data_IF_309928972576
#
_entry.id   IF_309928972576
#
_cell.length_a   1.000
_cell.length_b   1.000
_cell.length_c   1.000
_cell.angle_alpha   90.00
_cell.angle_beta   90.00
_cell.angle_gamma   90.00
#
_symmetry.space_group_name_H-M   'P 1'
#
loop_
_entity.id
_entity.type
_entity.pdbx_description
1 polymer ?
#
# COMPACT_ATOMS: atom_id res chain seq x y z
N UNK A 1 21.84 -58.95 -15.56
CA UNK A 1 20.92 -58.37 -14.12
C UNK A 1 21.68 -56.93 -14.54
N UNK A 2 21.26 -55.89 -15.18
CA UNK A 2 21.65 -55.04 -15.31
C UNK A 2 20.83 -53.92 -16.13
N UNK A 3 19.33 -54.35 -16.38
CA UNK A 3 18.44 -53.27 -17.32
C UNK A 3 17.37 -52.50 -16.03
N UNK A 4 17.13 -53.41 -14.85
CA UNK A 4 16.11 -53.08 -14.49
C UNK A 4 16.70 -51.74 -13.50
N UNK A 5 17.91 -51.27 -13.70
CA UNK A 5 18.66 -49.91 -12.63
C UNK A 5 18.22 -48.49 -13.55
N UNK A 6 18.83 -48.73 -15.09
CA UNK A 6 18.88 -47.64 -15.75
C UNK A 6 17.41 -46.69 -16.07
N UNK A 7 16.17 -47.94 -16.42
CA UNK A 7 14.65 -47.07 -16.66
C UNK A 7 13.93 -46.98 -15.06
N UNK A 8 14.53 -47.67 -14.15
CA UNK A 8 14.01 -47.04 -12.74
C UNK A 8 14.59 -45.81 -12.73
N UNK A 9 16.11 -45.53 -12.55
CA UNK A 9 16.73 -44.44 -12.08
C UNK A 9 15.97 -43.30 -13.04
N UNK A 10 16.17 -43.32 -14.56
CA UNK A 10 15.44 -42.30 -15.42
C UNK A 10 14.11 -42.02 -15.05
N UNK A 11 12.70 -43.23 -14.49
CA UNK A 11 11.98 -42.91 -14.61
C UNK A 11 11.76 -41.89 -13.02
N UNK A 12 12.61 -42.07 -11.60
CA UNK A 12 12.77 -41.28 -11.19
C UNK A 12 13.03 -40.20 -11.18
N UNK A 13 14.11 -40.07 -11.95
CA UNK A 13 14.14 -38.76 -12.71
C UNK A 13 13.42 -37.51 -13.23
N UNK A 14 12.31 -38.32 -13.88
CA UNK A 14 11.31 -37.32 -14.89
C UNK A 14 10.62 -37.42 -13.66
N UNK A 15 9.90 -38.11 -12.70
CA UNK A 15 9.11 -37.98 -11.81
C UNK A 15 9.46 -37.02 -10.85
N UNK A 16 10.96 -36.95 -10.10
CA UNK A 16 11.52 -35.74 -9.76
C UNK A 16 11.66 -34.05 -10.49
N UNK A 17 11.73 -34.49 -11.63
CA UNK A 17 11.67 -33.09 -12.27
C UNK A 17 10.26 -32.54 -12.43
N UNK A 18 9.50 -33.50 -12.48
CA UNK A 18 7.82 -33.13 -12.96
C UNK A 18 7.56 -32.52 -11.43
N UNK A 19 7.45 -33.09 -10.33
CA UNK A 19 7.16 -32.23 -9.19
C UNK A 19 7.85 -31.29 -9.32
N UNK A 20 9.05 -30.42 -9.09
CA UNK A 20 10.22 -29.49 -9.38
C UNK A 20 9.29 -28.47 -9.96
N UNK A 21 9.50 -29.07 -11.23
CA UNK A 21 8.59 -28.02 -12.57
C UNK A 21 7.15 -27.64 -11.61
N UNK A 22 6.43 -28.28 -11.09
CA UNK A 22 4.85 -28.04 -10.63
C UNK A 22 5.12 -26.97 -9.39
N UNK A 23 5.82 -27.43 -8.50
CA UNK A 23 6.12 -26.49 -7.40
C UNK A 23 7.12 -24.87 -8.03
N UNK A 24 7.52 -25.18 -8.66
CA UNK A 24 8.15 -23.93 -9.26
C UNK A 24 6.88 -23.34 -9.96
N UNK A 25 6.38 -23.70 -10.91
CA UNK A 25 5.22 -23.53 -11.81
C UNK A 25 4.26 -22.72 -10.94
N UNK A 26 3.90 -23.11 -9.62
CA UNK A 26 3.01 -22.52 -8.41
C UNK A 26 3.61 -21.70 -7.70
N UNK A 27 4.59 -21.29 -7.21
CA UNK A 27 5.43 -20.58 -6.32
C UNK A 27 5.63 -19.23 -7.45
N UNK A 28 6.02 -19.05 -9.07
CA UNK A 28 5.52 -17.96 -9.87
C UNK A 28 4.41 -17.45 -9.78
N UNK A 29 3.63 -18.36 -9.57
CA UNK A 29 2.05 -17.78 -9.74
C UNK A 29 1.76 -16.99 -8.50
N UNK A 30 2.40 -17.67 -7.34
CA UNK A 30 2.02 -17.48 -6.34
C UNK A 30 2.63 -15.58 -6.08
N UNK A 31 4.42 -15.61 -6.50
CA UNK A 31 4.84 -14.66 -6.60
C UNK A 31 3.95 -13.72 -7.49
N UNK A 32 3.33 -13.70 -8.80
CA UNK A 32 3.18 -12.95 -9.90
C UNK A 32 1.78 -12.19 -9.49
N UNK A 33 0.76 -12.84 -8.43
CA UNK A 33 -0.26 -13.00 -7.73
C UNK A 33 0.51 -11.49 -6.58
N UNK A 34 1.16 -11.67 -5.91
CA UNK A 34 1.62 -11.07 -4.53
C UNK A 34 2.15 -9.60 -5.16
N UNK A 35 2.94 -9.80 -6.68
CA UNK A 35 3.37 -8.25 -6.71
C UNK A 35 2.40 -7.88 -7.41
N UNK A 36 1.43 -8.15 -8.37
CA UNK A 36 0.28 -7.62 -8.38
C UNK A 36 -0.35 -6.87 -7.89
N UNK A 37 -0.67 -7.68 -6.57
CA UNK A 37 -1.57 -6.64 -5.29
C UNK A 37 0.25 -5.93 -4.54
N UNK A 38 1.17 -5.74 -4.52
CA UNK A 38 1.88 -4.91 -4.38
C UNK A 38 2.05 -3.07 -5.15
N UNK A 39 2.11 -3.79 -5.99
CA UNK A 39 1.59 -2.57 -7.38
C UNK A 39 0.45 -1.39 -7.35
N UNK A 40 -0.35 -2.74 -7.16
CA UNK A 40 -1.81 -2.02 -7.22
C UNK A 40 -1.65 -1.61 -5.68
N UNK A 41 -1.34 -1.46 -4.40
CA UNK A 41 -1.24 -0.78 -3.02
C UNK A 41 -1.01 0.18 -3.66
N UNK A 42 0.73 0.22 -3.57
CA UNK A 42 1.63 1.44 -4.47
C UNK A 42 0.71 2.19 -5.13
N UNK A 43 -0.01 2.14 -6.03
CA UNK A 43 -0.65 3.16 -7.20
C UNK A 43 -1.75 3.76 -6.25
N UNK A 44 -2.17 2.85 -5.68
CA UNK A 44 -3.72 3.25 -4.93
C UNK A 44 -2.81 4.76 -3.29
N UNK A 45 -1.54 4.10 -2.67
CA UNK A 45 -1.07 4.98 -1.79
C UNK A 45 -0.85 6.49 -2.52
N UNK A 46 -0.30 6.27 -3.89
CA UNK A 46 0.02 7.56 -4.69
C UNK A 46 -1.22 8.52 -4.72
N UNK A 47 -2.09 8.12 -5.24
CA UNK A 47 -3.45 8.43 -5.86
C UNK A 47 -3.78 9.00 -4.70
N UNK A 48 -4.17 8.63 -3.20
CA UNK A 48 -3.96 8.60 -2.09
C UNK A 48 -3.59 9.97 -1.42
N UNK A 49 -2.31 9.88 -1.60
CA UNK A 49 -0.97 11.26 -1.23
C UNK A 49 -1.88 12.30 -2.01
N UNK A 50 -1.95 12.29 -3.24
CA UNK A 50 -2.35 13.78 -3.82
C UNK A 50 -3.49 14.03 -3.50
N UNK A 51 -4.75 13.22 -3.30
CA UNK A 51 -6.41 13.16 -2.67
C UNK A 51 -5.87 14.58 -1.49
N UNK A 52 -5.29 13.69 -0.67
CA UNK A 52 -5.24 14.05 0.71
C UNK A 52 -4.48 15.52 0.76
N UNK A 53 -3.20 15.82 0.54
CA UNK A 53 -2.66 17.21 -0.30
C UNK A 53 -3.38 18.19 -1.13
N UNK A 54 -4.82 17.51 -1.67
CA UNK A 54 -5.86 18.39 -2.09
C UNK A 54 -6.40 18.64 -1.40
N UNK A 55 -6.96 18.15 0.07
CA UNK A 55 -7.91 18.51 0.55
C UNK A 55 -7.31 19.41 1.99
N UNK A 56 -6.32 18.99 2.42
CA UNK A 56 -5.45 19.62 3.15
C UNK A 56 -5.47 21.26 2.50
N UNK A 57 -5.28 21.89 1.33
CA UNK A 57 -5.37 22.97 0.44
C UNK A 57 -6.89 23.49 0.82
N UNK A 58 -7.18 22.61 0.45
CA UNK A 58 -8.69 23.10 0.76
C UNK A 58 -9.24 23.83 2.07
N UNK A 59 -9.00 22.66 3.52
CA UNK A 59 -8.89 22.94 4.53
C UNK A 59 -8.20 24.21 4.93
N UNK A 60 -6.84 24.44 4.61
CA UNK A 60 -6.50 25.74 4.95
C UNK A 60 -7.17 27.23 4.14
N UNK A 61 -7.37 27.04 3.04
CA UNK A 61 -8.14 27.73 1.97
C UNK A 61 -9.79 27.97 2.87
N UNK A 62 -10.47 27.16 3.48
CA UNK A 62 -11.76 27.43 3.90
C UNK A 62 -11.60 27.93 5.58
N UNK A 63 -10.68 27.57 6.24
CA UNK A 63 -9.97 28.40 7.74
C UNK A 63 -9.56 29.58 7.27
N UNK A 64 -8.98 30.14 6.39
CA UNK A 64 -8.16 31.19 6.12
C UNK A 64 -9.57 32.30 5.40
N UNK A 65 -10.30 31.15 5.17
CA UNK A 65 -11.53 32.35 4.89
C UNK A 65 -12.56 32.48 5.67
N UNK A 66 -12.59 31.50 6.83
CA UNK A 66 -13.36 31.54 7.88
C UNK A 66 -12.97 32.73 8.54
N UNK A 67 -11.67 32.75 8.68
CA UNK A 67 -10.83 34.11 9.25
C UNK A 67 -11.74 35.42 9.07
N UNK A 68 -11.20 35.57 7.74
CA UNK A 68 -11.24 37.00 7.08
C UNK A 68 -13.11 36.94 7.31
N UNK A 69 -14.21 36.35 7.48
CA UNK A 69 -15.16 36.21 7.92
C UNK A 69 -15.43 36.67 8.87
N UNK A 70 -14.90 36.12 10.07
CA UNK A 70 -14.97 36.49 11.10
C UNK A 70 -14.34 37.93 11.86
N UNK A 71 -13.33 38.03 11.00
CA UNK A 71 -12.56 39.43 11.36
C UNK A 71 -13.41 40.98 10.80
N UNK A 72 -14.27 40.36 9.90
CA UNK A 72 -15.21 41.65 9.41
C UNK A 72 -16.77 41.70 10.28
N UNK A 73 -17.54 40.46 10.95
CA UNK A 73 -18.48 40.24 10.73
C UNK A 73 -18.27 40.29 12.83
N UNK A 74 -17.34 39.66 13.23
CA UNK A 74 -17.29 39.29 14.90
C UNK A 74 -15.55 39.81 15.23
N UNK A 75 -15.33 41.23 15.15
CA UNK A 75 -13.73 41.40 15.29
C UNK A 75 -13.09 41.09 16.90
N UNK A 76 -14.38 40.90 17.93
CA UNK A 76 -14.15 40.93 19.14
C UNK A 76 -14.20 39.64 19.68
N UNK A 77 -14.97 38.73 18.57
CA UNK A 77 -14.87 37.24 19.39
C UNK A 77 -13.65 36.43 19.45
N UNK A 78 -13.10 35.78 20.21
CA UNK A 78 -11.94 34.72 20.69
C UNK A 78 -11.89 34.08 20.31
N UNK A 79 -10.56 33.79 19.55
CA UNK A 79 -10.56 32.88 18.66
C UNK A 79 -10.56 31.02 19.12
N UNK A 80 -10.95 30.48 18.44
CA UNK A 80 -11.23 29.09 19.31
C UNK A 80 -10.05 28.41 19.72
N UNK A 81 -9.66 28.04 20.39
CA UNK A 81 -8.19 27.18 21.07
C UNK A 81 -7.58 26.42 20.16
N UNK A 82 -6.39 26.63 19.70
CA UNK A 82 -6.23 25.38 18.45
C UNK A 82 -6.16 23.87 19.22
N UNK A 83 -6.81 22.92 18.34
CA UNK A 83 -7.03 21.65 18.50
C UNK A 83 -5.76 20.85 19.11
N UNK A 84 -6.25 19.96 20.13
CA UNK A 84 -4.94 19.44 20.76
C UNK A 84 -4.82 18.42 19.63
N UNK A 85 -3.52 18.63 19.35
CA UNK A 85 -2.83 17.31 18.52
C UNK A 85 -2.59 16.16 19.60
N UNK A 86 -3.03 14.52 18.86
CA UNK A 86 -2.55 13.30 19.43
C UNK A 86 -1.59 13.28 19.38
N UNK A 87 -0.76 12.35 20.69
CA UNK A 87 0.82 12.28 20.28
C UNK A 87 1.48 11.43 19.48
N UNK A 88 0.49 10.36 19.24
CA UNK A 88 0.74 9.42 17.98
C UNK A 88 0.54 9.65 16.46
N UNK A 89 0.08 11.47 16.41
CA UNK A 89 0.40 11.95 15.37
C UNK A 89 1.21 13.44 15.00
N UNK A 90 1.91 13.41 16.13
CA UNK A 90 2.87 14.57 16.45
C UNK A 90 4.50 13.67 15.76
N UNK A 91 4.33 12.94 15.41
CA UNK A 91 5.64 12.47 15.54
C UNK A 91 5.76 11.66 13.72
N UNK A 92 4.87 11.64 13.22
CA UNK A 92 4.24 11.67 11.42
C UNK A 92 4.28 13.34 10.51
N UNK A 93 4.38 13.96 11.17
CA UNK A 93 4.49 15.67 11.28
C UNK A 93 5.69 15.92 10.72
#
# INVERSE_FOLDING_TARGET
>A
MGWLNADLVQAFGVALATVIGAFTARQAAQVRKLRYRVTELETQDGTDIERFRTMVRLIRALLHHRAELTGLLAPDVKAPEPPVIPEWLATEL
#
